data_IF_586509117362
#
_entry.id   IF_586509117362
#
_cell.length_a   1.000
_cell.length_b   1.000
_cell.length_c   1.000
_cell.angle_alpha   90.00
_cell.angle_beta   90.00
_cell.angle_gamma   90.00
#
_symmetry.space_group_name_H-M   'P 1'
#
loop_
_entity.id
_entity.type
_entity.pdbx_description
1 polymer ?
#
# COMPACT_ATOMS: atom_id res chain seq x y z
N UNK A 1 11.44 -21.71 -0.60
CA UNK A 1 10.61 -20.30 -0.38
C UNK A 1 11.90 -19.47 -1.06
N UNK A 2 11.58 -19.05 -1.97
CA UNK A 2 12.99 -17.76 -2.39
C UNK A 2 13.62 -16.66 -1.21
N UNK A 3 14.63 -16.71 -1.01
CA UNK A 3 14.95 -15.39 -0.13
C UNK A 3 14.48 -14.12 -0.34
N UNK A 4 14.29 -13.05 0.62
CA UNK A 4 13.82 -12.17 0.49
C UNK A 4 15.14 -11.34 -0.57
N UNK A 5 16.30 -11.89 -0.56
CA UNK A 5 17.04 -10.96 -1.58
C UNK A 5 17.59 -9.78 -1.15
N UNK A 6 18.09 -8.45 -1.58
CA UNK A 6 18.26 -7.32 -1.25
C UNK A 6 16.38 -6.39 -0.86
N UNK A 7 15.87 -7.17 -0.99
CA UNK A 7 14.68 -6.05 -0.45
C UNK A 7 14.17 -5.17 0.50
N UNK A 8 15.00 -6.13 1.99
CA UNK A 8 14.86 -5.93 3.12
C UNK A 8 15.98 -4.52 3.13
N UNK A 9 17.35 -4.84 2.97
CA UNK A 9 18.13 -3.73 2.59
C UNK A 9 18.16 -2.59 1.93
N UNK A 10 17.35 -2.95 0.22
CA UNK A 10 17.04 -1.47 0.13
C UNK A 10 15.76 -0.82 0.61
N UNK A 11 14.73 -1.23 1.36
CA UNK A 11 13.55 -0.46 2.27
C UNK A 11 13.75 0.25 3.43
N UNK A 12 15.15 -0.29 3.85
CA UNK A 12 16.23 0.19 5.18
C UNK A 12 16.73 1.08 4.72
N UNK A 13 17.46 1.35 3.41
CA UNK A 13 18.57 2.14 2.98
C UNK A 13 17.98 3.28 2.54
N UNK A 14 16.81 3.32 1.89
CA UNK A 14 16.44 4.38 0.93
C UNK A 14 15.85 5.67 1.46
N UNK A 15 15.90 6.94 1.19
CA UNK A 15 14.99 8.05 1.85
C UNK A 15 13.76 8.13 1.73
N UNK A 16 12.72 7.30 0.47
CA UNK A 16 12.13 7.34 0.16
C UNK A 16 11.66 5.82 -0.84
N UNK A 17 9.92 5.09 -0.13
CA UNK A 17 9.52 4.10 -0.29
C UNK A 17 8.68 4.22 -1.43
N UNK A 18 8.45 4.31 -2.25
CA UNK A 18 7.19 4.10 -3.23
C UNK A 18 7.14 1.97 -3.29
N UNK A 19 5.56 1.76 -3.23
CA UNK A 19 5.03 0.64 -3.58
C UNK A 19 4.42 0.81 -4.77
N UNK A 20 4.55 0.30 -5.68
CA UNK A 20 3.33 -0.09 -7.14
C UNK A 20 2.92 -1.45 -7.32
N UNK A 21 1.83 -1.65 -6.79
CA UNK A 21 1.03 -2.76 -6.96
C UNK A 21 -0.85 -2.61 -7.06
N UNK A 22 -1.54 -3.83 -7.63
CA UNK A 22 -2.60 -4.00 -8.00
C UNK A 22 -3.49 -3.62 -6.13
N UNK A 23 -4.27 -3.29 -5.97
CA UNK A 23 -4.77 -2.57 -4.96
C UNK A 23 -5.66 -3.55 -4.32
N UNK A 24 -6.20 -5.25 -4.92
CA UNK A 24 -6.98 -6.10 -4.75
C UNK A 24 -6.06 -7.16 -5.00
N UNK A 25 -6.42 -8.18 -4.39
CA UNK A 25 -6.23 -9.47 -4.81
C UNK A 25 -6.95 -9.90 -6.09
N UNK A 26 -5.93 -10.98 -6.83
CA UNK A 26 -6.97 -11.76 -7.84
C UNK A 26 -8.70 -12.42 -7.27
N UNK A 27 -9.07 -12.04 -6.24
CA UNK A 27 -9.99 -12.75 -5.61
C UNK A 27 -11.17 -11.42 -4.84
N UNK A 28 -10.67 -10.55 -5.28
CA UNK A 28 -11.30 -9.23 -4.97
C UNK A 28 -10.79 -8.60 -3.73
N UNK A 29 -10.44 -9.18 -3.12
CA UNK A 29 -9.73 -9.04 -1.56
C UNK A 29 -8.80 -7.70 -1.18
N UNK A 30 -9.12 -7.12 -0.34
CA UNK A 30 -7.84 -5.47 -0.21
C UNK A 30 -6.33 -6.29 0.00
N UNK A 31 -5.53 -5.86 -0.47
CA UNK A 31 -4.04 -5.43 -0.05
C UNK A 31 -3.86 -5.08 0.40
N UNK A 32 -4.37 -3.79 0.91
CA UNK A 32 -4.19 -2.64 1.81
C UNK A 32 -4.90 -2.93 3.25
N UNK A 33 -4.09 -3.15 3.95
CA UNK A 33 -4.83 -4.45 5.09
C UNK A 33 -4.83 -3.21 6.74
N UNK A 34 -5.44 -3.45 7.53
CA UNK A 34 -5.34 -2.39 8.62
C UNK A 34 -3.80 -3.47 9.27
N UNK A 35 -3.43 -4.62 9.36
CA UNK A 35 -2.31 -5.48 9.79
C UNK A 35 -2.06 -6.39 8.74
N UNK A 36 -0.93 -6.38 8.22
CA UNK A 36 -0.09 -7.38 7.31
C UNK A 36 -0.41 -8.22 8.13
N UNK A 37 -0.87 -10.03 7.00
CA UNK A 37 -0.99 -11.29 7.46
C UNK A 37 0.42 -11.74 6.74
N UNK A 38 0.82 -11.39 6.20
CA UNK A 38 1.92 -11.96 5.13
C UNK A 38 3.44 -11.27 6.37
N UNK A 39 4.54 -12.24 6.47
CA UNK A 39 5.87 -11.49 6.79
C UNK A 39 6.35 -10.88 6.19
N UNK A 40 6.70 -9.56 7.09
CA UNK A 40 7.09 -8.50 6.66
C UNK A 40 8.15 -8.19 6.11
N UNK A 41 8.44 -7.28 5.07
CA UNK A 41 9.57 -7.16 4.29
C UNK A 41 10.07 -6.19 4.96
N UNK A 42 9.56 -5.07 5.14
CA UNK A 42 10.18 -3.95 6.47
C UNK A 42 9.05 -3.59 7.51
N UNK A 43 9.17 -2.71 8.63
CA UNK A 43 7.64 -2.58 9.69
C UNK A 43 8.16 -0.86 9.05
N UNK A 44 6.75 0.21 9.06
CA UNK A 44 6.77 1.21 8.71
C UNK A 44 7.91 1.94 7.90
N UNK A 45 7.94 1.33 6.71
CA UNK A 45 9.26 1.85 5.71
C UNK A 45 8.94 2.22 4.54
N UNK A 46 7.14 2.03 4.60
CA UNK A 46 6.30 2.98 2.82
C UNK A 46 5.82 3.63 3.21
N UNK A 47 6.29 4.84 2.43
CA UNK A 47 6.04 6.22 1.81
C UNK A 47 4.69 6.62 1.76
N UNK A 48 4.44 5.78 0.06
CA UNK A 48 3.54 5.77 -0.90
C UNK A 48 3.30 4.36 -1.61
N UNK A 49 2.10 4.59 -1.63
CA UNK A 49 1.33 3.43 -2.09
C UNK A 49 0.83 3.69 -3.33
N UNK A 50 0.73 3.22 -4.88
CA UNK A 50 0.20 3.32 -6.16
C UNK A 50 -0.46 2.42 -6.46
N UNK A 51 -1.62 2.36 -6.61
CA UNK A 51 -2.22 1.09 -7.27
C UNK A 51 -3.40 1.47 -8.42
N UNK A 52 -3.59 0.52 -8.96
CA UNK A 52 -4.88 1.13 -9.98
C UNK A 52 -5.76 1.67 -9.78
N UNK A 53 -6.50 1.88 -8.73
CA UNK A 53 -7.21 3.02 -7.76
C UNK A 53 -6.85 4.14 -7.50
N UNK A 54 -5.41 4.45 -7.24
CA UNK A 54 -5.49 6.00 -7.18
C UNK A 54 -4.22 5.78 -6.51
N UNK A 55 -3.33 6.94 -5.69
CA UNK A 55 -2.47 7.13 -4.92
C UNK A 55 -2.97 7.06 -3.45
N UNK A 56 -2.07 6.74 -2.47
CA UNK A 56 -2.10 6.60 -0.76
C UNK A 56 -0.64 7.26 -0.48
N UNK A 57 -1.13 8.26 0.44
CA UNK A 57 0.56 8.46 1.52
C UNK A 57 0.05 7.73 2.25
N UNK A 58 1.19 7.18 2.80
CA UNK A 58 1.06 6.78 5.14
C UNK A 58 1.39 7.74 5.72
N UNK A 59 0.57 8.20 6.01
CA UNK A 59 1.22 8.82 7.40
C UNK A 59 0.55 8.43 8.81
N UNK A 60 1.36 8.66 9.85
CA UNK A 60 1.06 8.39 11.22
C UNK A 60 0.03 8.15 11.70
N UNK A 61 -1.17 9.11 11.12
CA UNK A 61 -2.70 8.60 11.20
C UNK A 61 -3.21 7.59 10.38
N UNK A 62 -2.77 7.19 9.39
CA UNK A 62 -3.12 6.37 8.08
C UNK A 62 -2.72 6.63 7.21
N UNK A 63 -3.90 6.34 6.07
CA UNK A 63 -3.59 6.50 4.52
C UNK A 63 -4.07 7.71 4.20
N UNK A 64 -3.46 8.65 3.42
CA UNK A 64 -4.22 9.73 2.90
C UNK A 64 -4.68 9.78 1.52
N UNK A 65 -5.75 9.73 0.61
CA UNK A 65 -6.31 9.89 -0.02
C UNK A 65 -5.28 11.17 -1.59
N UNK A 66 -4.61 10.58 -2.00
CA UNK A 66 -3.54 11.90 -2.50
C UNK A 66 -4.45 11.73 -3.93
N UNK A 67 -4.98 11.07 -4.72
CA UNK A 67 -5.05 10.64 -6.19
C UNK A 67 -6.13 9.58 -6.57
N UNK A 68 -6.94 9.93 -7.27
CA UNK A 68 -8.20 8.92 -7.63
C UNK A 68 -7.65 8.72 -8.96
N UNK A 69 -7.90 7.32 -9.81
CA UNK A 69 -7.72 6.98 -10.81
C UNK A 69 -8.70 7.35 -11.66
N UNK A 70 -8.53 7.81 -12.91
CA UNK A 70 -9.61 7.96 -13.99
C UNK A 70 -11.20 7.31 -13.69
N UNK A 71 -12.31 7.99 -13.75
CA UNK A 71 -13.10 7.15 -13.53
C UNK A 71 -13.56 6.42 -11.91
N UNK A 72 -12.39 6.72 -11.46
CA UNK A 72 -12.55 5.95 -9.51
C UNK A 72 -13.08 6.99 -8.84
N UNK A 73 -14.11 6.39 -8.24
CA UNK A 73 -14.88 7.39 -6.57
C UNK A 73 -14.16 7.11 -5.63
N UNK A 74 -14.02 8.02 -4.63
CA UNK A 74 -13.66 7.80 -2.90
C UNK A 74 -14.38 6.48 -2.60
N UNK A 75 -15.50 6.44 -2.81
CA UNK A 75 -16.22 5.65 -2.23
C UNK A 75 -15.60 4.30 -2.80
N UNK A 76 -15.45 3.89 -4.13
CA UNK A 76 -14.87 2.68 -4.04
C UNK A 76 -13.61 2.48 -3.81
N UNK A 77 -12.37 3.36 -3.70
CA UNK A 77 -11.22 3.23 -2.96
C UNK A 77 -11.38 2.72 -1.88
N UNK A 78 -12.66 3.86 -0.78
CA UNK A 78 -12.25 3.32 0.22
C UNK A 78 -13.08 2.02 0.72
N UNK A 79 -14.05 1.33 -0.03
CA UNK A 79 -14.53 0.12 -0.26
C UNK A 79 -13.58 -0.82 -0.47
N UNK A 80 -12.76 -0.53 -1.56
CA UNK A 80 -11.72 -1.79 -1.22
C UNK A 80 -9.94 -1.25 -0.44
N UNK A 81 -10.10 -0.84 0.33
CA UNK A 81 -9.06 -0.34 1.03
C UNK A 81 -9.67 -1.02 2.50
N UNK A 82 -9.00 -1.62 3.46
CA UNK A 82 -9.22 -2.07 5.10
C UNK A 82 -8.76 -0.83 5.73
N UNK A 83 -7.48 -0.51 5.82
CA UNK A 83 -6.87 0.22 6.32
C UNK A 83 -7.22 1.71 6.44
N UNK A 84 -7.25 2.18 7.48
CA UNK A 84 -8.01 3.52 7.56
C UNK A 84 -7.41 4.31 6.77
N UNK A 85 -8.41 5.11 6.35
CA UNK A 85 -8.39 6.23 5.50
C UNK A 85 -8.52 7.74 6.16
N UNK A 86 -7.78 8.44 6.16
CA UNK A 86 -8.12 9.70 7.15
C UNK A 86 -8.04 11.05 6.17
#
# INVERSE_FOLDING_TARGET
VKGMGGAMDLVAGVGRVVVVMDHTSKHGESKVLKECTLPLTGKGVVDRIITNLGVLDVTHKGLHIVELADGVTREEMIRATEAAIV
#
